data_IF_265515880734
#
_entry.id   IF_265515880734
#
_cell.length_a   1.000
_cell.length_b   1.000
_cell.length_c   1.000
_cell.angle_alpha   90.00
_cell.angle_beta   90.00
_cell.angle_gamma   90.00
#
_symmetry.space_group_name_H-M   'P 1'
#
loop_
_entity.id
_entity.type
_entity.pdbx_description
1 polymer ?
#
# COMPACT_ATOMS: atom_id res chain seq x y z
N UNK A 1 12.79 -11.82 4.10
CA UNK A 1 12.70 -12.48 3.25
C UNK A 1 12.79 -11.25 2.40
N UNK A 2 13.65 -11.11 0.79
CA UNK A 2 13.24 -10.41 0.09
C UNK A 2 11.92 -10.72 -0.99
N UNK A 3 11.03 -10.10 -1.62
CA UNK A 3 10.42 -10.24 -2.00
C UNK A 3 10.76 -10.84 -3.09
N UNK A 4 9.97 -12.21 -3.66
CA UNK A 4 9.69 -12.82 -4.88
C UNK A 4 8.59 -13.01 -5.40
N UNK A 5 8.40 -13.19 -6.46
CA UNK A 5 6.66 -13.36 -7.02
C UNK A 5 6.87 -15.23 -7.31
N UNK A 6 7.04 -15.47 -6.51
CA UNK A 6 6.68 -17.35 -6.06
C UNK A 6 5.88 -17.30 -5.05
N UNK A 7 4.53 -18.32 -5.24
CA UNK A 7 3.60 -18.67 -4.48
C UNK A 7 4.35 -19.41 -2.78
N UNK A 8 5.24 -19.78 -3.18
CA UNK A 8 6.41 -20.50 -1.66
C UNK A 8 6.41 -19.50 -0.82
N UNK A 9 6.75 -18.24 -1.38
CA UNK A 9 7.66 -16.95 -0.81
C UNK A 9 6.80 -15.85 -0.56
N UNK A 10 5.51 -16.16 -0.94
CA UNK A 10 4.62 -15.12 -0.95
C UNK A 10 3.94 -14.58 0.48
N UNK A 11 3.88 -13.91 0.55
CA UNK A 11 2.89 -13.11 1.94
C UNK A 11 1.58 -13.15 1.90
N UNK A 12 1.11 -13.05 0.58
CA UNK A 12 -0.25 -12.53 0.50
C UNK A 12 -0.69 -14.23 0.89
N UNK A 13 -0.16 -14.94 -0.03
CA UNK A 13 -0.41 -16.56 0.23
C UNK A 13 -0.70 -17.04 1.75
N UNK A 14 0.58 -16.42 2.60
CA UNK A 14 0.76 -16.69 4.04
C UNK A 14 -0.31 -16.38 4.81
N UNK A 15 -1.03 -14.87 4.87
CA UNK A 15 -1.85 -14.63 4.97
C UNK A 15 -3.36 -14.63 5.00
N UNK A 16 -3.13 -15.34 3.28
CA UNK A 16 -4.93 -16.23 3.38
C UNK A 16 -4.69 -17.08 3.88
N UNK A 17 -3.97 -18.38 4.28
CA UNK A 17 -3.65 -19.56 4.94
C UNK A 17 -3.60 -19.26 6.00
N UNK A 18 -3.42 -18.17 6.66
CA UNK A 18 -3.40 -17.91 8.44
C UNK A 18 -5.12 -17.68 8.62
N UNK A 19 -5.82 -16.52 7.77
CA UNK A 19 -7.19 -16.38 7.95
C UNK A 19 -8.27 -17.35 7.03
N UNK A 20 -7.86 -17.98 6.35
CA UNK A 20 -8.66 -18.94 5.18
C UNK A 20 -9.84 -17.82 4.13
N UNK A 21 -9.02 -17.09 4.19
CA UNK A 21 -9.60 -15.94 2.74
C UNK A 21 -8.86 -15.31 2.14
N UNK A 22 -9.27 -14.59 0.97
CA UNK A 22 -8.73 -14.00 0.00
C UNK A 22 -7.92 -12.63 0.95
N UNK A 23 -6.97 -12.33 0.03
CA UNK A 23 -5.71 -11.13 0.53
C UNK A 23 -6.80 -10.06 -0.13
N UNK A 24 -7.60 -9.14 1.16
CA UNK A 24 -8.62 -7.52 0.87
C UNK A 24 -10.05 -7.97 1.41
N UNK A 25 -10.30 -9.19 1.66
CA UNK A 25 -11.09 -9.49 2.65
C UNK A 25 -11.28 -9.17 4.23
N UNK A 26 -12.05 -9.26 4.40
CA UNK A 26 -12.34 -8.77 6.06
C UNK A 26 -11.55 -9.64 6.92
N UNK A 27 -10.71 -8.74 8.38
CA UNK A 27 -9.91 -10.11 8.31
C UNK A 27 -8.13 -9.64 7.81
N UNK A 28 -7.93 -8.84 6.72
CA UNK A 28 -6.40 -8.74 6.30
C UNK A 28 -5.94 -8.23 6.98
N UNK A 29 -6.30 -7.34 7.59
CA UNK A 29 -5.59 -6.27 8.30
C UNK A 29 -5.53 -6.90 9.96
N UNK A 30 -6.11 -7.44 10.48
CA UNK A 30 -6.02 -8.38 11.37
C UNK A 30 -4.71 -9.35 11.15
N UNK A 31 -5.00 -9.94 10.37
CA UNK A 31 -3.90 -10.86 9.70
C UNK A 31 -2.48 -10.27 9.56
N UNK A 32 -2.29 -9.30 9.18
CA UNK A 32 -0.95 -8.79 8.92
C UNK A 32 -0.84 -8.13 10.40
N UNK A 33 -1.43 -7.49 11.13
CA UNK A 33 -0.69 -6.98 12.47
C UNK A 33 -0.37 -7.99 13.67
N UNK A 34 -1.33 -9.86 13.38
CA UNK A 34 -0.79 -10.55 13.95
C UNK A 34 0.48 -11.39 13.58
N UNK A 35 0.96 -11.32 12.40
CA UNK A 35 2.36 -11.66 11.60
C UNK A 35 3.19 -10.63 12.06
N UNK A 36 2.96 -9.22 11.93
CA UNK A 36 3.79 -8.34 12.60
C UNK A 36 4.05 -8.44 14.18
N UNK A 37 3.02 -8.35 15.00
CA UNK A 37 3.55 -9.20 16.49
C UNK A 37 4.18 -10.07 16.29
N UNK A 38 4.03 -11.48 15.62
CA UNK A 38 4.92 -12.61 15.83
C UNK A 38 6.10 -11.78 15.28
N UNK A 39 6.28 -11.96 14.14
CA UNK A 39 7.81 -10.89 13.68
C UNK A 39 8.84 -10.73 14.78
N UNK A 40 7.74 -9.09 15.36
CA UNK A 40 8.43 -8.35 16.72
C UNK A 40 9.07 -9.51 17.35
N UNK A 41 8.14 -10.37 17.93
CA UNK A 41 8.44 -11.47 19.41
C UNK A 41 9.55 -12.18 18.81
N UNK A 42 9.44 -13.03 17.49
CA UNK A 42 10.62 -13.45 17.01
C UNK A 42 11.97 -13.25 17.53
N UNK A 43 12.61 -14.21 17.78
CA UNK A 43 14.22 -14.25 18.17
C UNK A 43 14.76 -14.95 17.02
N UNK A 44 15.79 -14.26 16.17
CA UNK A 44 15.93 -14.55 15.04
C UNK A 44 17.25 -13.25 15.05
N UNK A 45 18.36 -13.67 13.98
CA UNK A 45 19.68 -12.58 14.17
C UNK A 45 18.49 -11.59 13.10
N UNK A 46 18.56 -10.36 13.00
CA UNK A 46 18.08 -9.30 12.34
C UNK A 46 19.04 -8.65 11.56
N UNK A 47 18.62 -8.90 10.63
CA UNK A 47 20.17 -8.22 9.30
C UNK A 47 19.02 -7.35 8.37
N UNK A 48 19.11 -6.06 7.74
CA UNK A 48 18.28 -5.32 7.33
C UNK A 48 16.91 -4.41 7.94
N UNK A 49 16.04 -4.43 6.76
CA UNK A 49 14.20 -4.83 6.89
C UNK A 49 14.27 -6.03 7.33
N UNK A 50 13.43 -5.85 9.06
CA UNK A 50 13.03 -7.31 9.41
C UNK A 50 11.42 -7.30 9.74
N UNK A 51 10.54 -6.65 9.08
CA UNK A 51 8.95 -6.30 8.97
C UNK A 51 8.27 -7.09 8.12
N UNK A 52 7.18 -7.26 8.02
CA UNK A 52 6.36 -7.14 7.05
C UNK A 52 6.31 -6.32 6.00
N UNK A 53 6.32 -6.24 4.89
CA UNK A 53 5.92 -6.18 3.72
C UNK A 53 5.34 -6.10 3.09
N UNK A 54 4.17 -5.35 2.38
CA UNK A 54 3.48 -5.78 0.95
C UNK A 54 3.86 -5.50 -0.39
N UNK A 55 4.69 -6.06 -0.91
CA UNK A 55 4.86 -5.40 -2.22
C UNK A 55 4.09 -6.46 -3.51
N UNK A 56 3.16 -5.45 -4.10
CA UNK A 56 1.90 -5.97 -4.75
C UNK A 56 2.85 -6.51 -5.97
N UNK A 57 3.38 -5.71 -6.73
CA UNK A 57 4.17 -6.71 -7.99
C UNK A 57 4.99 -7.46 -7.22
N UNK A 58 5.90 -7.64 -6.19
CA UNK A 58 6.72 -8.93 -6.37
C UNK A 58 6.32 -9.52 -5.20
N UNK A 59 5.17 -10.05 -5.57
CA UNK A 59 4.27 -11.01 -4.44
C UNK A 59 3.36 -11.91 -5.10
N UNK A 60 3.27 -12.91 -5.49
CA UNK A 60 2.58 -13.19 -6.97
C UNK A 60 0.98 -14.01 -6.01
N UNK A 61 1.18 -13.88 -5.02
CA UNK A 61 -1.03 -13.74 -4.16
C UNK A 61 -1.29 -12.53 -4.70
N UNK A 62 -0.67 -11.44 -4.12
CA UNK A 62 -1.06 -9.89 -3.64
C UNK A 62 -1.26 -9.42 -5.36
N UNK A 63 -0.18 -9.51 -6.46
CA UNK A 63 -0.72 -9.35 -7.88
C UNK A 63 -1.55 -9.73 -8.41
N UNK A 64 -1.82 -11.25 -8.05
CA UNK A 64 -3.03 -11.88 -8.43
C UNK A 64 -4.47 -11.73 -8.49
N UNK A 65 -4.64 -10.78 -6.93
CA UNK A 65 -5.60 -10.53 -6.21
C UNK A 65 -5.62 -9.64 -6.74
N UNK A 66 -4.99 -8.16 -6.61
CA UNK A 66 -5.08 -7.02 -7.09
C UNK A 66 -6.51 -6.28 -6.93
N UNK A 67 -7.77 -6.74 -6.42
CA UNK A 67 -8.96 -6.53 -6.31
C UNK A 67 -9.28 -5.55 -4.86
N UNK A 68 -8.53 -5.35 -4.19
CA UNK A 68 -8.40 -4.00 -2.94
C UNK A 68 -8.23 -2.88 -3.55
N UNK A 69 -8.14 -1.76 -2.87
CA UNK A 69 -7.84 -0.35 -2.98
C UNK A 69 -7.14 0.00 -2.43
N UNK A 70 -5.88 1.05 -3.36
CA UNK A 70 -5.35 2.02 -2.72
C UNK A 70 -5.52 2.20 -0.78
N UNK A 71 -6.62 2.46 -0.64
CA UNK A 71 -7.21 2.72 0.80
C UNK A 71 -6.98 1.31 1.95
N UNK A 72 -7.04 0.30 0.73
CA UNK A 72 -7.19 -0.91 1.77
C UNK A 72 -5.44 -1.29 2.14
N UNK A 73 -4.42 -0.93 1.49
CA UNK A 73 -3.22 -0.69 1.38
C UNK A 73 -2.53 0.47 2.54
N UNK A 74 -3.55 1.48 2.65
CA UNK A 74 -2.74 2.67 3.47
C UNK A 74 -3.23 2.08 4.59
N UNK A 75 -4.63 1.60 4.80
CA UNK A 75 -4.98 0.45 6.14
C UNK A 75 -4.40 -0.39 6.45
N UNK A 76 -3.47 -1.28 5.56
CA UNK A 76 -2.68 -2.60 6.55
C UNK A 76 -1.27 -1.63 6.33
N UNK A 77 -1.18 -0.69 5.86
CA UNK A 77 0.62 -0.03 6.09
C UNK A 77 0.42 0.70 7.83
N UNK A 78 -1.08 0.97 8.68
CA UNK A 78 -0.98 0.97 9.85
C UNK A 78 -0.55 0.04 10.54
N UNK A 79 -0.14 -1.43 10.22
CA UNK A 79 0.22 -2.45 11.10
C UNK A 79 0.78 -3.12 10.25
N UNK A 80 1.63 -2.60 8.78
CA UNK A 80 2.75 -3.32 8.43
C UNK A 80 4.00 -2.44 8.72
N UNK A 81 5.15 -2.58 8.12
CA UNK A 81 6.63 -2.07 8.51
C UNK A 81 6.74 -1.00 7.16
N UNK A 82 6.80 -1.61 5.85
CA UNK A 82 6.87 -0.54 4.89
C UNK A 82 5.98 0.77 4.01
N UNK A 83 4.84 0.69 4.46
CA UNK A 83 4.04 1.43 3.29
C UNK A 83 3.73 1.20 2.59
N UNK A 84 3.65 1.68 1.21
CA UNK A 84 2.84 1.39 0.23
C UNK A 84 4.24 0.68 -0.84
N UNK A 85 4.08 0.20 -1.40
CA UNK A 85 5.17 -0.84 -2.05
C UNK A 85 4.50 -1.49 -3.06
N UNK A 86 5.89 -1.42 -4.51
CA UNK A 86 5.79 -1.44 -5.22
C UNK A 86 3.73 -1.56 -6.54
N UNK A 87 3.60 -0.43 -5.71
CA UNK A 87 2.31 -0.20 -6.59
C UNK A 87 1.97 0.05 -7.90
N UNK A 88 1.53 -0.60 -8.79
CA UNK A 88 0.81 0.06 -9.50
C UNK A 88 -0.30 0.70 -10.23
N UNK A 89 0.45 2.23 -10.44
CA UNK A 89 -0.50 2.85 -10.55
C UNK A 89 -0.85 3.44 -12.44
N UNK A 90 -1.94 4.20 -12.79
CA UNK A 90 -1.93 4.86 -14.26
C UNK A 90 -1.31 5.24 -14.67
N UNK A 91 -0.63 5.32 -16.07
CA UNK A 91 0.33 6.11 -16.66
C UNK A 91 -0.04 7.84 -16.70
N UNK A 92 -1.17 8.02 -16.90
CA UNK A 92 -2.42 9.29 -17.05
C UNK A 92 -1.71 9.85 -15.23
N UNK A 93 -1.79 8.72 -13.95
CA UNK A 93 -1.53 9.91 -12.97
C UNK A 93 -1.34 11.28 -12.75
N UNK A 94 -1.80 12.10 -12.16
CA UNK A 94 -1.45 13.72 -11.97
C UNK A 94 -0.13 13.73 -11.17
N UNK A 95 0.32 15.19 -11.26
CA UNK A 95 1.25 15.25 -9.87
C UNK A 95 0.52 15.47 -8.56
N UNK A 96 -0.80 15.98 -8.53
CA UNK A 96 -1.71 16.63 -7.38
C UNK A 96 -1.92 15.30 -6.88
N UNK A 97 -3.01 14.18 -7.66
CA UNK A 97 -2.77 12.65 -7.34
C UNK A 97 -1.55 12.08 -6.11
N UNK A 98 -0.64 12.09 -6.90
CA UNK A 98 0.81 11.48 -6.45
C UNK A 98 1.18 12.37 -4.94
N UNK A 99 0.81 13.63 -5.05
CA UNK A 99 1.04 14.56 -3.82
C UNK A 99 -0.44 14.05 -2.64
N UNK A 100 -1.81 14.25 -3.36
CA UNK A 100 -2.76 13.16 -2.34
C UNK A 100 -2.34 11.64 -1.56
N UNK A 101 -1.54 11.06 -2.20
CA UNK A 101 -1.49 9.43 -1.87
C UNK A 101 -0.34 9.73 -0.68
N UNK A 102 0.73 10.33 -1.27
CA UNK A 102 2.33 10.97 -0.31
C UNK A 102 1.52 11.57 1.11
N UNK A 103 0.64 12.52 1.22
CA UNK A 103 0.45 13.18 2.14
C UNK A 103 -0.10 12.39 2.76
N UNK A 104 -1.42 11.29 2.76
CA UNK A 104 -1.79 10.46 3.15
C UNK A 104 -1.43 9.45 4.05
N UNK A 105 -0.20 8.64 3.41
CA UNK A 105 0.96 8.22 3.83
C UNK A 105 1.98 8.67 4.49
N UNK A 106 2.29 10.24 4.71
CA UNK A 106 2.88 10.85 5.49
C UNK A 106 1.95 10.90 6.69
N UNK A 107 0.90 11.54 6.58
CA UNK A 107 0.13 11.61 7.57
C UNK A 107 -0.04 10.46 8.90
N UNK A 108 -0.26 9.07 7.92
CA UNK A 108 -0.44 8.08 8.89
C UNK A 108 1.27 7.90 9.33
N UNK A 109 2.22 7.88 9.04
CA UNK A 109 3.94 8.05 9.06
C UNK A 109 4.24 8.69 10.73
N UNK A 110 3.74 9.77 10.86
CA UNK A 110 3.69 10.89 11.48
C UNK A 110 2.29 9.97 12.72
N UNK A 111 1.25 10.15 11.99
CA UNK A 111 0.04 9.39 13.48
C UNK A 111 0.45 8.64 14.38
N UNK A 112 1.57 7.70 13.55
CA UNK A 112 1.78 6.53 14.30
C UNK A 112 3.36 6.22 14.95
N UNK A 113 3.79 7.25 14.20
CA UNK A 113 5.53 7.59 14.48
C UNK A 113 6.28 6.35 13.68
N UNK A 114 5.79 5.81 12.63
CA UNK A 114 6.30 4.96 11.83
C UNK A 114 6.72 4.97 10.78
N UNK A 115 8.21 4.69 10.25
CA UNK A 115 8.84 5.04 8.59
C UNK A 115 8.45 4.93 7.94
N UNK A 116 7.11 4.89 7.03
CA UNK A 116 6.45 4.08 6.01
C UNK A 116 7.14 5.16 5.06
N UNK A 117 7.18 4.18 3.52
CA UNK A 117 8.00 4.34 2.77
C UNK A 117 6.85 4.61 1.18
N UNK A 118 6.95 4.86 0.35
CA UNK A 118 6.25 4.80 -1.25
C UNK A 118 6.80 4.31 -2.03
N UNK A 119 6.76 3.43 -2.23
CA UNK A 119 7.24 2.69 -4.06
C UNK A 119 6.09 2.30 -4.94
N UNK A 120 6.01 4.16 -5.60
CA UNK A 120 4.40 3.77 -6.46
C UNK A 120 5.41 3.24 -8.02
N UNK A 121 4.84 3.17 -9.01
CA UNK A 121 4.80 2.59 -10.13
C UNK A 121 3.51 3.15 -11.26
N UNK A 122 4.13 4.67 -11.82
CA UNK A 122 3.16 4.85 -12.80
C UNK A 122 3.28 4.25 -14.22
N UNK A 123 2.66 3.72 -14.58
CA UNK A 123 2.81 2.75 -15.86
C UNK A 123 2.27 3.37 -17.06
N UNK A 124 3.39 4.24 -18.11
CA UNK A 124 2.75 4.76 -19.38
C UNK A 124 2.13 3.82 -20.30
N UNK A 125 0.43 4.34 -20.81
CA UNK A 125 -0.09 3.29 -21.65
C UNK A 125 -0.89 2.77 -21.35
N UNK A 126 -0.91 2.30 -19.46
CA UNK A 126 -1.52 1.86 -18.47
C UNK A 126 -2.87 2.13 -18.03
N UNK A 127 -3.98 2.18 -17.91
CA UNK A 127 -5.61 2.84 -17.25
C UNK A 127 -5.33 2.00 -16.25
N UNK A 128 -6.17 2.38 -15.55
CA UNK A 128 -6.83 1.66 -13.94
C UNK A 128 -7.79 0.42 -14.43
N UNK A 129 -7.54 -0.59 -13.80
CA UNK A 129 -8.09 -1.51 -13.82
C UNK A 129 -6.93 -2.63 -14.75
N UNK A 130 -6.43 -2.28 -15.81
CA UNK A 130 -5.66 -2.94 -17.14
C UNK A 130 -4.99 -3.46 -15.99
N UNK A 131 -4.58 -5.31 -16.36
CA UNK A 131 -3.68 -6.48 -15.81
C UNK A 131 -2.15 -5.72 -16.56
N UNK A 132 -0.83 -5.47 -15.78
CA UNK A 132 0.28 -5.16 -16.35
C UNK A 132 0.74 -6.44 -17.17
N UNK A 133 1.65 -6.40 -17.95
CA UNK A 133 2.41 -7.22 -18.91
C UNK A 133 3.81 -6.87 -19.15
N UNK A 134 4.27 -6.95 -17.43
CA UNK A 134 5.79 -7.07 -17.41
C UNK A 134 6.54 -8.39 -17.73
N UNK A 135 7.58 -8.58 -18.72
CA UNK A 135 8.92 -9.48 -18.97
C UNK A 135 10.09 -9.18 -18.17
N UNK A 136 9.73 -9.07 -16.24
CA UNK A 136 10.74 -8.96 -15.59
C UNK A 136 10.48 -9.81 -14.65
N UNK A 137 11.33 -10.81 -14.23
CA UNK A 137 11.47 -11.94 -13.45
C UNK A 137 11.27 -11.81 -11.81
N UNK A 138 11.40 -10.33 -11.31
CA UNK A 138 10.83 -10.00 -10.21
C UNK A 138 9.37 -9.43 -10.25
N UNK A 139 8.65 -9.17 -11.29
CA UNK A 139 7.69 -8.56 -11.15
C UNK A 139 6.67 -9.76 -11.14
N UNK A 140 5.53 -10.07 -10.78
CA UNK A 140 4.17 -10.48 -10.92
C UNK A 140 2.88 -9.34 -11.60
N UNK A 141 2.26 -9.94 -12.52
CA UNK A 141 1.39 -8.71 -13.51
C UNK A 141 0.48 -9.05 -12.38
N UNK A 142 -0.10 -7.59 -12.13
CA UNK A 142 -0.99 -7.18 -11.26
C UNK A 142 -2.11 -6.00 -11.94
N UNK A 143 -3.32 -5.87 -11.70
CA UNK A 143 -4.12 -5.05 -12.13
C UNK A 143 -3.03 -3.50 -11.64
N UNK A 144 -3.40 -2.79 -12.41
CA UNK A 144 -3.43 -1.33 -12.42
C UNK A 144 -4.04 -1.13 -10.80
N UNK A 145 -3.96 0.13 -9.88
CA UNK A 145 -4.57 0.82 -9.54
C UNK A 145 -5.65 1.41 -9.36
N UNK A 146 -7.08 2.24 -9.17
CA UNK A 146 -7.71 3.39 -9.55
C UNK A 146 -7.15 3.65 -8.12
N UNK A 147 -6.94 5.14 -8.92
CA UNK A 147 -6.56 6.47 -7.86
C UNK A 147 -7.64 7.48 -7.97
N UNK A 148 -8.31 7.70 -7.09
CA UNK A 148 -9.44 8.96 -7.00
C UNK A 148 -9.08 9.50 -5.70
N UNK A 149 -8.28 10.98 -6.85
CA UNK A 149 -8.01 11.91 -6.24
C UNK A 149 -7.89 12.80 -7.39
N UNK A 150 -8.30 14.28 -6.44
CA UNK A 150 -8.43 15.50 -7.09
C UNK A 150 -7.02 16.66 -6.86
N UNK A 151 -7.23 17.40 -7.39
CA UNK A 151 -6.30 18.85 -6.96
C UNK A 151 -6.70 19.22 -5.62
N UNK A 152 -5.58 19.16 -4.81
CA UNK A 152 -5.79 19.68 -3.22
C UNK A 152 -5.51 21.13 -3.32
N UNK A 153 -6.96 21.78 -2.26
CA UNK A 153 -6.46 23.35 -1.53
C UNK A 153 -5.51 23.59 -0.81
N UNK A 154 -4.96 22.74 -0.20
CA UNK A 154 -4.23 22.90 0.70
C UNK A 154 -2.55 23.16 0.49
N UNK A 155 -2.40 23.19 -1.14
CA UNK A 155 -1.42 23.29 -1.80
C UNK A 155 -1.98 24.78 -2.60
N UNK A 156 -2.63 25.06 -2.49
CA UNK A 156 -3.17 26.81 -2.89
C UNK A 156 -2.76 27.64 -1.85
N UNK A 157 -1.63 28.54 -2.57
CA UNK A 157 -1.23 29.90 -1.43
C UNK A 157 -2.43 30.78 -1.15
N UNK A 158 -3.62 30.68 -0.67
CA UNK A 158 -4.46 31.15 0.13
C UNK A 158 -4.59 31.62 1.13
N UNK A 159 -4.40 32.86 1.26
CA UNK A 159 -3.43 33.39 2.82
C UNK A 159 -4.81 33.32 3.94
N UNK A 160 -5.91 33.07 2.93
CA UNK A 160 -7.41 33.08 4.11
C UNK A 160 -8.14 32.00 4.07
N UNK A 161 -7.79 31.03 5.14
CA UNK A 161 -8.43 29.83 5.69
C UNK A 161 -9.53 30.72 6.21
N UNK A 162 -10.86 31.19 5.72
CA UNK A 162 -11.97 31.28 6.80
C UNK A 162 -12.62 30.26 7.68
N UNK A 163 -12.23 30.11 8.67
CA UNK A 163 -13.31 29.09 9.63
C UNK A 163 -14.79 29.79 10.24
N UNK A 164 -15.40 29.23 9.50
CA UNK A 164 -16.82 29.38 9.94
C UNK A 164 -17.01 28.66 11.14
N UNK A 165 -16.82 28.90 12.42
CA UNK A 165 -17.43 28.59 13.52
C UNK A 165 -18.93 28.46 13.67
N UNK A 166 -19.58 28.09 13.42
CA UNK A 166 -20.97 27.80 13.23
C UNK A 166 -21.29 27.51 14.98
N UNK A 167 -21.01 28.48 16.27
CA UNK A 167 -21.74 28.31 17.65
C UNK A 167 -23.27 27.37 17.00
N UNK A 168 -23.25 26.61 17.46
CA UNK A 168 -24.67 25.48 17.89
C UNK A 168 -24.32 25.71 19.66
N UNK A 169 -25.00 26.70 20.02
CA UNK A 169 -25.24 26.50 21.66
C UNK A 169 -25.95 25.19 21.63
#
# INVERSE_FOLDING_TARGET
MAPFPAIAQSIGTALEKLIGAEFGARGTLFAAGFVTDCINRAHFPRIGFSGLMLPVLEDATLAARSAYSLDSLLLYSTVCGTGLDTIPLPGDITVDALAAILLDLATLAVKLNKPLTARLIPLPGFQAGEITRFNFPYFANARVLDVNANALKIFETDTQVEFKNDSRT
#
